data_IF_204743242415
#
_entry.id   IF_204743242415
#
_cell.length_a   1.000
_cell.length_b   1.000
_cell.length_c   1.000
_cell.angle_alpha   90.00
_cell.angle_beta   90.00
_cell.angle_gamma   90.00
#
_symmetry.space_group_name_H-M   'P 1'
#
loop_
_entity.id
_entity.type
_entity.pdbx_description
1 polymer ?
#
# COMPACT_ATOMS: atom_id res chain seq x y z
N UNK A 1 1.68 5.25 -20.90
CA UNK A 1 1.03 4.46 -20.02
C UNK A 1 1.92 3.96 -18.71
N UNK A 2 2.96 3.55 -18.90
CA UNK A 2 3.87 3.20 -17.83
C UNK A 2 4.40 3.90 -16.78
N UNK A 3 4.39 5.29 -17.21
CA UNK A 3 5.03 6.37 -16.46
C UNK A 3 3.71 6.38 -14.97
N UNK A 4 2.93 6.60 -15.79
CA UNK A 4 1.27 6.83 -15.25
C UNK A 4 1.34 6.35 -14.19
N UNK A 5 1.20 4.29 -14.02
CA UNK A 5 1.56 3.86 -13.30
C UNK A 5 2.18 3.70 -11.95
N UNK A 6 3.68 4.00 -12.30
CA UNK A 6 4.61 4.03 -11.29
C UNK A 6 4.15 5.43 -10.32
N UNK A 7 3.72 6.68 -11.51
CA UNK A 7 3.66 7.96 -10.55
C UNK A 7 2.75 7.97 -9.32
N UNK A 8 1.49 6.73 -9.75
CA UNK A 8 -0.15 6.70 -9.37
C UNK A 8 0.31 5.11 -8.19
N UNK A 9 1.75 4.90 -8.34
CA UNK A 9 1.65 3.65 -7.78
C UNK A 9 1.44 3.22 -6.14
N UNK A 10 1.52 4.65 -5.62
CA UNK A 10 1.10 3.90 -4.30
C UNK A 10 -0.06 4.16 -4.08
N UNK A 11 -1.40 4.79 -4.65
CA UNK A 11 -2.02 4.49 -4.80
C UNK A 11 -3.05 3.91 -5.47
N UNK A 12 -2.76 3.02 -6.51
CA UNK A 12 -2.77 1.57 -6.88
C UNK A 12 -2.83 0.29 -5.78
N UNK A 13 -1.04 0.59 -4.48
CA UNK A 13 -1.07 -0.48 -3.60
C UNK A 13 -1.96 -0.16 -2.31
N UNK A 14 -2.50 0.87 -2.24
CA UNK A 14 -3.68 1.32 -1.15
C UNK A 14 -4.82 0.56 -1.71
N UNK A 15 -5.09 0.79 -2.86
CA UNK A 15 -6.45 0.26 -3.56
C UNK A 15 -6.99 -1.13 -3.20
N UNK A 16 -5.37 -1.59 -3.64
CA UNK A 16 -5.26 -3.24 -3.69
C UNK A 16 -5.59 -3.46 -2.37
N UNK A 17 -4.92 -2.64 -1.34
CA UNK A 17 -4.57 -3.18 0.05
C UNK A 17 -5.87 -3.18 0.31
N UNK A 18 -6.84 -2.40 0.69
CA UNK A 18 -7.97 -2.07 0.70
C UNK A 18 -9.32 -3.28 0.30
N UNK A 19 -8.87 -3.20 -0.95
CA UNK A 19 -9.62 -4.64 -1.84
C UNK A 19 -9.41 -5.96 -1.20
N UNK A 20 -8.20 -5.68 -0.80
CA UNK A 20 -7.41 -7.14 -0.34
C UNK A 20 -8.35 -7.68 1.13
N UNK A 21 -8.35 -6.47 2.07
CA UNK A 21 -8.41 -6.56 3.34
C UNK A 21 -10.16 -6.78 3.21
N UNK A 22 -10.74 -6.20 2.55
CA UNK A 22 -12.36 -6.38 2.85
C UNK A 22 -12.49 -7.80 1.98
N UNK A 23 -11.72 -8.43 1.36
CA UNK A 23 -12.29 -9.85 1.03
C UNK A 23 -11.80 -10.67 1.82
N UNK A 24 -10.51 -10.28 2.65
CA UNK A 24 -9.88 -11.39 3.84
C UNK A 24 -11.34 -11.32 4.93
N UNK A 25 -11.69 -10.15 5.03
CA UNK A 25 -12.98 -10.05 5.82
C UNK A 25 -14.29 -11.01 5.98
N UNK A 26 -14.51 -10.95 4.10
CA UNK A 26 -15.59 -11.23 3.86
C UNK A 26 -15.10 -12.44 3.84
N UNK A 27 -14.28 -13.57 3.66
CA UNK A 27 -13.99 -14.69 3.83
C UNK A 27 -13.95 -15.39 5.27
N UNK A 28 -13.69 -15.02 6.31
CA UNK A 28 -13.56 -14.92 7.54
C UNK A 28 -14.94 -15.03 7.81
N UNK A 29 -15.84 -14.00 7.63
CA UNK A 29 -17.09 -14.10 8.14
C UNK A 29 -18.42 -15.48 7.42
N UNK A 30 -17.83 -15.77 6.30
CA UNK A 30 -18.18 -16.94 5.67
C UNK A 30 -17.70 -18.23 6.34
N UNK A 31 -16.57 -18.22 5.84
CA UNK A 31 -15.68 -19.44 6.43
C UNK A 31 -15.96 -19.63 8.36
N UNK A 32 -16.15 -19.32 9.32
CA UNK A 32 -16.80 -19.28 10.50
C UNK A 32 -16.00 -19.95 11.49
N UNK A 33 -14.19 -19.89 10.66
CA UNK A 33 -13.15 -20.14 11.23
C UNK A 33 -12.72 -19.09 11.90
N UNK A 34 -11.54 -19.67 13.03
CA UNK A 34 -10.58 -18.96 14.13
C UNK A 34 -10.05 -17.33 13.42
N UNK A 35 -11.03 -16.04 14.07
CA UNK A 35 -10.25 -15.51 13.96
C UNK A 35 -8.95 -15.09 14.33
N UNK A 36 -8.54 -15.38 14.74
CA UNK A 36 -6.84 -15.25 15.10
C UNK A 36 -6.15 -14.96 13.91
N UNK A 37 -6.56 -16.57 12.97
CA UNK A 37 -5.68 -16.65 11.67
C UNK A 37 -5.81 -15.72 10.77
N UNK A 38 -7.34 -15.36 10.79
CA UNK A 38 -7.80 -14.50 9.42
C UNK A 38 -7.54 -13.01 10.29
N UNK A 39 -7.21 -12.72 11.26
CA UNK A 39 -6.68 -11.14 11.62
C UNK A 39 -4.60 -11.43 11.23
N UNK A 40 -4.19 -12.80 11.53
CA UNK A 40 -2.55 -12.91 11.03
C UNK A 40 -2.48 -12.60 9.07
N UNK A 41 -3.28 -13.27 8.91
CA UNK A 41 -3.36 -13.57 6.97
C UNK A 41 -3.45 -11.72 6.78
N UNK A 42 -4.63 -10.78 7.62
CA UNK A 42 -4.81 -9.76 7.30
C UNK A 42 -3.26 -8.65 7.75
N UNK A 43 -2.99 -9.18 8.56
CA UNK A 43 -1.64 -8.38 9.49
C UNK A 43 -0.51 -8.67 7.86
N UNK A 44 -0.09 -9.79 7.94
CA UNK A 44 0.70 -10.36 6.68
C UNK A 44 0.31 -9.51 5.26
N UNK A 45 -0.59 -9.57 5.04
CA UNK A 45 -0.67 -8.82 3.52
C UNK A 45 -0.63 -7.41 3.78
N UNK A 46 -1.00 -6.60 5.01
CA UNK A 46 -0.79 -5.14 5.44
C UNK A 46 0.78 -5.01 5.26
N UNK A 47 1.22 -5.86 5.84
CA UNK A 47 3.12 -5.97 5.84
C UNK A 47 3.44 -5.96 4.40
N UNK A 48 2.94 -6.81 3.49
CA UNK A 48 3.21 -7.25 2.68
C UNK A 48 3.16 -5.55 1.44
N UNK A 49 2.13 -4.58 1.57
CA UNK A 49 1.68 -3.70 1.11
C UNK A 49 2.76 -2.20 1.80
N UNK A 50 2.17 -2.08 2.83
CA UNK A 50 3.89 -1.51 3.20
C UNK A 50 5.11 -1.48 2.59
N UNK A 51 5.96 -3.07 2.54
CA UNK A 51 7.05 -3.08 2.19
C UNK A 51 7.11 -2.39 0.51
N UNK A 52 6.08 -2.88 -0.36
CA UNK A 52 5.58 -2.32 -1.65
C UNK A 52 5.70 -0.94 -1.86
N UNK A 53 5.01 -0.04 -0.74
CA UNK A 53 5.30 1.38 -0.89
C UNK A 53 6.05 1.77 -0.45
N UNK A 54 7.46 1.33 0.86
CA UNK A 54 8.41 1.67 1.07
C UNK A 54 9.26 1.63 0.12
N UNK A 55 9.30 0.55 -1.17
CA UNK A 55 10.38 -0.03 -1.72
C UNK A 55 10.00 1.27 -3.19
N UNK A 56 8.86 1.43 -3.24
CA UNK A 56 8.13 2.20 -4.85
C UNK A 56 8.80 4.09 -4.22
N UNK A 57 8.71 4.06 -3.13
CA UNK A 57 8.96 5.33 -2.33
C UNK A 57 10.95 5.39 -2.80
N UNK A 58 11.33 4.53 -1.70
CA UNK A 58 13.08 4.62 -2.32
C UNK A 58 13.26 4.35 -3.66
N UNK A 59 12.92 3.43 -4.93
CA UNK A 59 12.90 4.26 -5.66
C UNK A 59 12.76 5.22 -6.77
N UNK A 60 11.93 5.48 -6.29
CA UNK A 60 11.51 6.99 -6.74
C UNK A 60 12.60 8.36 -6.46
N UNK A 61 12.97 8.22 -4.91
CA UNK A 61 13.74 8.45 -4.11
C UNK A 61 15.30 8.73 -5.04
N UNK A 62 15.53 7.13 -5.15
CA UNK A 62 17.31 6.99 -5.92
C UNK A 62 16.39 7.49 -7.27
N UNK A 63 16.43 7.29 -8.07
CA UNK A 63 15.92 7.92 -9.37
C UNK A 63 15.82 9.80 -9.44
N UNK A 64 15.34 9.86 -8.51
CA UNK A 64 14.85 12.00 -8.12
C UNK A 64 16.42 12.55 -8.00
N UNK A 65 17.42 11.24 -7.35
CA UNK A 65 18.89 11.37 -6.86
C UNK A 65 19.72 11.61 -8.16
N UNK A 66 19.14 11.24 -9.68
CA UNK A 66 19.85 11.47 -10.79
C UNK A 66 19.74 12.63 -11.53
N UNK A 67 19.21 14.00 -10.72
CA UNK A 67 18.43 14.67 -11.71
C UNK A 67 18.17 14.37 -13.13
N UNK A 68 16.81 14.26 -13.00
CA UNK A 68 16.59 14.01 -14.52
C UNK A 68 15.37 15.11 -14.57
N UNK A 69 14.75 15.06 -16.51
CA UNK A 69 14.43 15.72 -16.82
C UNK A 69 13.36 16.67 -15.87
N UNK A 70 12.61 17.70 -15.64
CA UNK A 70 11.72 18.54 -14.82
C UNK A 70 10.80 17.54 -14.58
N UNK A 71 9.75 16.88 -16.14
CA UNK A 71 8.56 16.34 -16.09
C UNK A 71 8.69 15.08 -15.13
N UNK A 72 9.91 14.46 -15.54
CA UNK A 72 9.69 13.54 -14.94
C UNK A 72 10.27 13.58 -13.20
N UNK A 73 10.69 14.40 -13.01
CA UNK A 73 11.13 14.92 -11.36
C UNK A 73 9.56 14.98 -10.53
N UNK A 74 8.65 15.74 -11.42
CA UNK A 74 7.55 16.22 -11.10
C UNK A 74 6.98 14.34 -10.86
N UNK A 75 7.19 14.00 -11.79
CA UNK A 75 6.05 12.39 -11.32
C UNK A 75 6.68 11.57 -10.30
N UNK A 76 8.09 11.87 -10.74
CA UNK A 76 8.57 11.10 -9.10
C UNK A 76 8.15 11.65 -7.90
N UNK A 77 8.02 12.95 -7.96
CA UNK A 77 7.58 13.41 -6.35
C UNK A 77 6.19 13.49 -6.18
N UNK A 78 5.41 12.83 -7.27
CA UNK A 78 4.24 12.89 -6.99
C UNK A 78 3.80 11.03 -6.48
N UNK A 79 4.80 10.33 -7.00
CA UNK A 79 4.93 9.36 -6.63
C UNK A 79 5.53 8.72 -5.02
N UNK A 80 6.25 9.96 -4.72
CA UNK A 80 6.26 9.43 -3.37
C UNK A 80 5.17 10.17 -2.51
N UNK A 81 5.07 10.74 -2.69
CA UNK A 81 3.96 12.11 -2.06
C UNK A 81 2.44 10.95 -1.85
N UNK A 82 2.44 10.13 -2.30
CA UNK A 82 1.67 9.42 -3.42
C UNK A 82 1.32 8.11 -2.12
N UNK A 83 2.82 7.66 -2.54
CA UNK A 83 2.82 6.33 -1.89
C UNK A 83 3.35 6.55 -0.15
N UNK A 84 3.31 7.82 0.71
CA UNK A 84 3.30 8.60 1.96
C UNK A 84 2.04 8.32 2.49
N UNK A 85 1.28 9.10 1.82
CA UNK A 85 -0.44 8.98 1.68
C UNK A 85 -1.22 8.10 1.80
N UNK A 86 -0.54 6.61 1.21
CA UNK A 86 -1.14 5.30 0.84
C UNK A 86 -0.45 4.62 2.10
N UNK A 87 0.81 4.63 2.66
CA UNK A 87 1.58 3.96 3.72
C UNK A 87 0.18 4.15 4.85
N UNK A 88 0.17 5.82 5.04
CA UNK A 88 -0.90 6.34 6.34
C UNK A 88 -1.83 5.48 6.26
N UNK A 89 -2.55 5.60 5.10
CA UNK A 89 -3.88 4.95 4.89
C UNK A 89 -3.97 3.35 5.34
N UNK A 90 -2.93 2.57 4.89
CA UNK A 90 -2.62 1.20 5.00
C UNK A 90 -2.33 1.07 6.13
N UNK A 91 -1.34 1.96 7.24
CA UNK A 91 -1.29 1.42 8.90
C UNK A 91 -2.66 2.01 9.39
N UNK A 92 -3.41 3.12 9.04
CA UNK A 92 -4.97 3.42 10.00
C UNK A 92 -5.68 2.13 9.39
N UNK A 93 -5.38 1.64 8.51
CA UNK A 93 -6.91 0.36 8.33
C UNK A 93 -5.90 -0.87 8.67
N UNK A 94 -4.75 -1.27 9.03
CA UNK A 94 -4.37 -2.04 9.83
C UNK A 94 -4.72 -2.37 11.27
N UNK A 95 -4.79 -0.56 11.74
CA UNK A 95 -4.51 -0.68 12.90
C UNK A 95 -6.30 -0.90 13.63
N UNK A 96 -7.21 -0.93 12.52
CA UNK A 96 -8.53 -1.47 12.89
C UNK A 96 -8.46 -2.88 13.53
N UNK A 97 -7.73 -4.09 12.69
CA UNK A 97 -7.31 -4.95 12.63
C UNK A 97 -6.88 -5.66 14.30
N UNK A 98 -6.48 -4.31 14.94
CA UNK A 98 -5.99 -4.68 16.58
C UNK A 98 -6.78 -3.86 17.43
N UNK A 99 -7.90 -3.12 17.04
CA UNK A 99 -8.83 -2.76 17.62
C UNK A 99 -9.73 -3.37 17.61
N UNK A 100 -10.41 -3.94 16.54
CA UNK A 100 -11.42 -4.58 16.59
C UNK A 100 -11.28 -6.15 16.56
N UNK A 101 -10.10 -6.79 17.28
CA UNK A 101 -9.71 -8.31 17.90
C UNK A 101 -10.20 -8.43 19.06
#
# INVERSE_FOLDING_TARGET
>A
MRFWLFMLGGLLIWAAHFLGLYLLSSAADVARGDAGAWNAAGYGFSLVCLLAIAALCRKSLTVLRTQPEPTQAFGLRVSIAAGLLSGIGVIFQTLVLIVGA
#
